data_IF_329479446560
#
_entry.id   IF_329479446560
#
_cell.length_a   1.000
_cell.length_b   1.000
_cell.length_c   1.000
_cell.angle_alpha   90.00
_cell.angle_beta   90.00
_cell.angle_gamma   90.00
#
_symmetry.space_group_name_H-M   'P 1'
#
loop_
_entity.id
_entity.type
_entity.pdbx_description
1 polymer ?
#
# COMPACT_ATOMS: atom_id res chain seq x y z
N UNK A 1 7.75 21.29 7.73
CA UNK A 1 7.11 19.64 7.41
C UNK A 1 8.02 18.70 7.95
N UNK A 2 7.36 17.84 8.16
CA UNK A 2 7.75 16.26 7.98
C UNK A 2 7.26 15.78 6.99
N UNK A 3 8.09 15.29 5.64
CA UNK A 3 8.07 14.29 4.90
C UNK A 3 7.67 13.10 4.91
N UNK A 4 6.48 13.16 5.34
CA UNK A 4 5.68 11.55 5.28
C UNK A 4 5.45 11.09 4.19
N UNK A 5 5.85 10.01 3.09
CA UNK A 5 5.33 9.30 2.39
C UNK A 5 3.82 9.10 2.81
N UNK A 6 3.06 9.51 1.78
CA UNK A 6 1.40 9.20 1.89
C UNK A 6 0.70 7.97 1.92
N UNK A 7 1.64 6.89 1.61
CA UNK A 7 1.54 5.63 1.99
C UNK A 7 3.11 5.09 2.59
N UNK A 8 2.49 4.07 3.58
CA UNK A 8 3.45 2.76 3.95
C UNK A 8 2.76 1.98 3.69
N UNK A 9 4.12 1.04 3.53
CA UNK A 9 3.79 -0.60 3.91
C UNK A 9 4.80 -1.26 4.78
N UNK A 10 4.11 -2.08 5.26
CA UNK A 10 4.70 -2.83 6.64
C UNK A 10 3.88 -4.04 6.83
N UNK A 11 5.06 -4.78 7.50
CA UNK A 11 4.56 -6.48 7.97
C UNK A 11 4.27 -6.64 8.79
N UNK A 12 3.59 -7.24 8.98
CA UNK A 12 3.22 -7.89 10.29
C UNK A 12 3.54 -9.78 10.64
N UNK A 13 4.22 -9.70 10.88
CA UNK A 13 5.09 -11.34 10.87
C UNK A 13 4.94 -12.05 12.08
N UNK A 14 5.17 -13.18 12.21
CA UNK A 14 5.23 -14.01 12.97
C UNK A 14 6.71 -14.67 13.09
N UNK A 15 6.92 -15.35 14.18
CA UNK A 15 8.62 -16.24 14.78
C UNK A 15 8.04 -17.41 13.54
N UNK A 16 7.10 -17.89 13.07
CA UNK A 16 7.02 -19.24 12.30
C UNK A 16 7.12 -19.02 11.20
N UNK A 17 6.79 -17.87 10.44
CA UNK A 17 6.86 -17.16 9.53
C UNK A 17 8.55 -17.57 8.42
N UNK A 18 8.72 -17.95 7.22
CA UNK A 18 10.60 -18.36 6.42
C UNK A 18 10.54 -16.98 6.33
N UNK A 19 12.09 -16.73 7.55
CA UNK A 19 12.72 -15.71 7.60
C UNK A 19 12.99 -15.00 6.00
N UNK A 20 13.57 -15.96 4.97
CA UNK A 20 13.99 -15.82 3.60
C UNK A 20 12.88 -14.90 2.99
N UNK A 21 11.60 -15.44 2.76
CA UNK A 21 10.58 -15.14 2.47
C UNK A 21 10.02 -13.90 2.43
N UNK A 22 9.77 -13.72 4.06
CA UNK A 22 9.83 -12.23 4.59
C UNK A 22 11.14 -11.24 4.13
N UNK A 23 11.97 -11.80 4.12
CA UNK A 23 13.10 -10.71 3.92
C UNK A 23 12.74 -10.41 2.45
N UNK A 24 12.38 -11.26 1.35
CA UNK A 24 12.10 -11.00 -0.27
C UNK A 24 11.05 -10.16 -0.04
N UNK A 25 9.70 -10.67 0.67
CA UNK A 25 8.80 -9.91 0.76
C UNK A 25 8.80 -8.06 1.13
N UNK A 26 9.77 -8.06 2.04
CA UNK A 26 9.73 -6.27 2.88
C UNK A 26 10.79 -5.69 1.58
N UNK A 27 11.31 -6.47 0.74
CA UNK A 27 12.37 -5.67 0.05
C UNK A 27 11.07 -5.65 -1.62
N UNK A 28 10.02 -6.56 -1.83
CA UNK A 28 9.26 -5.96 -2.82
C UNK A 28 8.37 -5.04 -2.09
N UNK A 29 7.77 -4.79 -1.01
CA UNK A 29 6.63 -4.03 -0.30
C UNK A 29 7.55 -2.66 -0.25
N UNK A 30 8.79 -2.28 -0.10
CA UNK A 30 9.50 -0.96 -0.37
C UNK A 30 9.50 -0.63 -1.88
N UNK A 31 9.65 -1.74 -2.51
CA UNK A 31 9.68 -1.11 -3.88
C UNK A 31 8.46 -0.29 -4.32
N UNK A 32 7.24 -1.44 -4.09
CA UNK A 32 5.80 -0.72 -4.58
C UNK A 32 5.50 0.36 -3.56
N UNK A 33 6.23 0.95 -2.58
CA UNK A 33 6.00 1.71 -1.98
C UNK A 33 6.26 2.90 -2.50
N UNK A 34 7.97 2.84 -2.74
CA UNK A 34 8.34 3.83 -3.97
C UNK A 34 7.71 3.95 -5.62
N UNK A 35 7.10 2.95 -5.74
CA UNK A 35 6.42 3.11 -7.29
C UNK A 35 5.26 3.62 -6.70
N UNK A 36 4.07 4.01 -5.93
CA UNK A 36 3.21 4.54 -5.70
C UNK A 36 3.31 6.18 -5.47
N UNK A 37 4.81 6.34 -4.75
CA UNK A 37 5.08 7.24 -3.84
C UNK A 37 5.58 8.42 -5.07
N UNK A 38 5.91 7.49 -6.37
CA UNK A 38 6.51 8.37 -7.61
C UNK A 38 5.37 8.88 -8.40
N UNK A 39 3.75 8.10 -8.33
CA UNK A 39 2.97 8.59 -9.26
C UNK A 39 2.85 9.89 -8.76
N UNK A 40 2.26 10.61 -9.58
CA UNK A 40 2.12 12.05 -9.96
C UNK A 40 0.66 12.53 -8.96
N UNK A 41 0.63 12.68 -8.46
CA UNK A 41 -0.66 13.16 -7.47
C UNK A 41 -0.75 14.42 -6.84
N UNK A 42 -2.21 14.69 -6.21
CA UNK A 42 -2.34 15.57 -5.91
C UNK A 42 -2.67 15.98 -4.22
N UNK A 43 -1.39 15.40 -3.17
CA UNK A 43 -1.45 14.91 -2.23
C UNK A 43 -1.72 16.03 -1.39
N UNK A 44 -1.67 17.18 -1.32
CA UNK A 44 -1.61 18.32 -0.89
C UNK A 44 -3.77 18.19 -0.59
N UNK A 45 -3.81 18.37 -1.20
CA UNK A 45 -5.58 18.44 -2.11
C UNK A 45 -6.07 17.38 -0.47
N UNK A 46 -5.53 15.95 -1.46
CA UNK A 46 -5.75 14.59 -0.88
C UNK A 46 -5.98 14.49 0.53
N UNK A 47 -4.79 15.23 1.33
CA UNK A 47 -4.37 15.31 2.58
C UNK A 47 -5.78 16.09 3.41
N UNK A 48 -6.12 17.62 2.92
CA UNK A 48 -7.37 18.15 3.49
C UNK A 48 -8.50 17.46 3.41
N UNK A 49 -8.91 16.79 1.76
CA UNK A 49 -10.25 15.99 1.85
C UNK A 49 -10.18 14.65 2.68
N UNK A 50 -9.11 14.29 3.09
CA UNK A 50 -8.90 12.53 3.82
C UNK A 50 -9.22 12.67 4.85
N UNK A 51 -8.39 13.98 5.95
CA UNK A 51 -8.47 14.63 7.00
C UNK A 51 -7.26 13.84 7.78
N UNK A 52 -6.27 12.79 6.97
CA UNK A 52 -5.40 12.62 7.36
C UNK A 52 -4.12 12.70 6.86
N UNK A 53 -2.40 12.76 6.86
CA UNK A 53 -1.30 13.01 6.51
C UNK A 53 -0.78 11.58 5.79
N UNK A 54 -1.30 10.48 6.18
CA UNK A 54 -0.65 8.94 4.98
C UNK A 54 -1.75 8.31 5.82
N UNK A 55 -1.77 6.96 4.91
CA UNK A 55 -2.28 6.35 4.84
C UNK A 55 -1.08 4.50 5.25
N UNK A 56 -1.45 4.00 6.24
CA UNK A 56 -0.32 2.70 6.47
C UNK A 56 -0.82 1.33 6.65
N UNK A 57 -0.14 0.57 5.59
CA UNK A 57 -1.01 -0.90 5.71
C UNK A 57 0.30 -1.55 5.75
N UNK A 58 -0.53 -2.41 7.22
CA UNK A 58 0.49 -3.76 7.69
C UNK A 58 -0.26 -5.13 7.21
N UNK A 59 0.65 -5.45 6.12
CA UNK A 59 0.44 -6.83 5.72
C UNK A 59 0.52 -7.76 6.51
N UNK A 60 -0.47 -8.25 6.90
CA UNK A 60 -0.48 -9.75 7.91
C UNK A 60 -0.35 -10.92 7.24
N UNK A 61 0.59 -11.86 7.41
CA UNK A 61 0.13 -12.80 6.25
C UNK A 61 -0.90 -14.00 7.45
N UNK A 62 -1.52 -14.36 6.12
CA UNK A 62 -3.05 -15.19 6.74
C UNK A 62 -2.64 -16.22 5.68
N UNK A 63 -2.26 -17.67 6.18
CA UNK A 63 -2.51 -18.30 5.08
C UNK A 63 -3.89 -19.09 4.38
N UNK A 64 -5.32 -19.10 5.28
CA UNK A 64 -6.13 -19.58 5.37
C UNK A 64 -6.93 -18.53 4.57
N UNK A 65 -6.50 -17.18 4.59
CA UNK A 65 -7.62 -16.65 3.91
C UNK A 65 -7.42 -16.53 2.03
N UNK A 66 -8.68 -16.56 1.51
CA UNK A 66 -8.62 -16.57 0.23
C UNK A 66 -8.62 -15.07 -0.59
N UNK A 67 -9.08 -14.32 0.20
CA UNK A 67 -9.42 -12.67 -0.40
C UNK A 67 -9.22 -12.01 0.81
N UNK A 68 -8.68 -10.66 0.12
CA UNK A 68 -8.11 -9.45 1.77
C UNK A 68 -9.13 -9.43 2.78
N UNK A 69 -8.70 -9.64 3.67
CA UNK A 69 -9.57 -9.03 4.97
C UNK A 69 -8.68 -8.14 5.54
N UNK A 70 -9.88 -6.63 5.78
CA UNK A 70 -9.22 -5.51 5.92
C UNK A 70 -10.04 -4.77 7.70
N UNK A 71 -8.67 -4.65 8.12
CA UNK A 71 -9.05 -3.81 9.78
C UNK A 71 -8.63 -2.56 9.58
N UNK A 72 -9.83 -1.54 10.32
CA UNK A 72 -9.15 -0.20 10.46
C UNK A 72 -8.35 -0.34 11.76
N UNK A 73 -7.36 0.39 12.18
CA UNK A 73 -7.34 0.69 13.67
C UNK A 73 -7.25 2.02 14.28
N UNK A 74 -7.54 2.71 15.12
CA UNK A 74 -7.92 3.60 15.76
C UNK A 74 -6.90 4.80 14.77
N UNK A 75 -7.56 5.65 14.63
CA UNK A 75 -6.19 7.12 14.31
C UNK A 75 -5.75 7.22 15.65
N UNK A 76 -4.06 7.58 15.11
CA UNK A 76 -3.27 7.82 15.69
C UNK A 76 -3.32 9.56 16.42
N UNK A 77 -2.73 10.39 17.26
CA UNK A 77 -2.63 11.68 17.24
C UNK A 77 -2.04 12.35 16.11
N UNK A 78 -1.04 11.41 15.17
CA UNK A 78 -0.56 11.94 14.07
C UNK A 78 -0.87 11.92 12.71
N UNK A 79 -2.21 11.81 12.50
CA UNK A 79 -3.16 12.19 11.69
C UNK A 79 -3.26 10.96 10.58
N UNK A 80 -2.45 9.26 10.91
CA UNK A 80 -2.00 8.33 9.76
C UNK A 80 -2.96 7.48 10.53
N UNK A 81 -3.37 7.10 9.33
CA UNK A 81 -4.69 6.14 9.41
C UNK A 81 -4.07 5.11 9.04
N UNK A 82 -4.35 3.66 10.41
CA UNK A 82 -3.44 2.05 9.98
C UNK A 82 -4.40 1.10 9.50
N UNK A 83 -4.09 0.33 8.62
CA UNK A 83 -5.18 -0.41 8.23
C UNK A 83 -3.94 -2.21 8.66
N UNK A 84 -4.47 -3.04 9.06
CA UNK A 84 -4.17 -4.59 9.12
C UNK A 84 -5.16 -4.90 8.08
N UNK A 85 -4.43 -5.89 7.18
CA UNK A 85 -4.55 -5.98 6.07
C UNK A 85 -4.27 -7.87 5.64
N UNK A 86 -4.92 -8.55 5.87
CA UNK A 86 -4.87 -10.18 6.52
C UNK A 86 -4.83 -10.40 4.96
N UNK A 87 -3.75 -11.19 4.08
CA UNK A 87 -4.04 -12.24 3.01
C UNK A 87 -2.37 -13.05 2.89
N UNK A 88 -2.65 -14.13 2.05
CA UNK A 88 -1.82 -15.35 1.74
C UNK A 88 -0.66 -14.47 1.05
N UNK A 89 0.03 -13.37 1.83
CA UNK A 89 1.50 -12.43 1.53
C UNK A 89 2.82 -13.01 1.08
N UNK A 90 3.08 -13.94 1.75
CA UNK A 90 4.05 -14.88 1.69
C UNK A 90 3.98 -16.15 0.58
N UNK A 91 2.93 -15.77 -0.29
CA UNK A 91 3.58 -16.54 -1.35
C UNK A 91 4.19 -16.24 -2.52
N UNK A 92 4.64 -17.31 -3.59
CA UNK A 92 5.69 -16.71 -4.95
C UNK A 92 5.49 -15.34 -5.35
N UNK A 93 4.25 -15.65 -5.76
CA UNK A 93 4.22 -14.07 -6.61
C UNK A 93 4.28 -12.61 -5.73
N UNK A 94 4.84 -12.53 -4.77
CA UNK A 94 4.95 -11.35 -3.97
C UNK A 94 6.00 -11.35 -3.34
N UNK A 95 7.13 -12.69 -3.29
CA UNK A 95 8.96 -13.12 -3.08
C UNK A 95 9.30 -12.92 -4.14
N UNK A 96 8.72 -13.10 -5.48
CA UNK A 96 9.47 -13.14 -6.73
C UNK A 96 10.17 -11.57 -7.22
N UNK A 97 11.45 -11.76 -7.48
CA UNK A 97 12.29 -10.76 -7.75
C UNK A 97 12.02 -9.82 -8.33
N UNK A 98 11.40 -10.44 -9.66
CA UNK A 98 11.23 -9.28 -10.72
C UNK A 98 9.96 -8.67 -10.58
N UNK A 99 8.86 -9.26 -10.51
CA UNK A 99 7.50 -9.24 -10.26
C UNK A 99 6.91 -8.99 -8.91
N UNK A 100 7.19 -9.52 -7.89
CA UNK A 100 6.72 -9.07 -6.62
C UNK A 100 6.06 -7.86 -5.90
N UNK A 101 7.26 -6.74 -6.70
CA UNK A 101 6.82 -5.47 -6.45
C UNK A 101 5.83 -4.79 -7.03
N UNK A 102 5.40 -5.81 -8.08
CA UNK A 102 4.57 -4.89 -9.32
C UNK A 102 2.93 -6.23 -8.38
N UNK A 103 3.30 -6.78 -8.54
CA UNK A 103 2.34 -7.04 -7.78
C UNK A 103 1.55 -7.24 -6.48
N UNK A 104 2.20 -7.16 -5.68
CA UNK A 104 1.75 -5.57 -4.16
C UNK A 104 1.08 -4.54 -4.96
N UNK A 105 1.74 -3.86 -6.11
CA UNK A 105 1.17 -2.61 -6.31
C UNK A 105 -0.04 -2.67 -6.38
N UNK A 106 -0.52 -3.61 -7.64
CA UNK A 106 -1.89 -4.21 -7.94
C UNK A 106 -3.12 -4.38 -6.52
N UNK A 107 -2.33 -5.39 -5.75
CA UNK A 107 -3.07 -5.67 -5.06
C UNK A 107 -2.96 -4.48 -3.71
N UNK A 108 -2.06 -3.43 -3.75
CA UNK A 108 -2.46 -2.35 -2.84
C UNK A 108 -3.59 -1.32 -3.40
N UNK A 109 -3.04 -1.17 -4.32
CA UNK A 109 -4.39 -0.63 -5.13
C UNK A 109 -5.94 -1.22 -5.43
N UNK A 110 -5.50 -2.28 -5.19
CA UNK A 110 -7.20 -3.05 -4.51
C UNK A 110 -7.81 -3.11 -3.70
N UNK A 111 -6.65 -3.08 -2.41
CA UNK A 111 -6.94 -2.44 -0.80
C UNK A 111 -7.70 -1.29 -0.87
N UNK A 112 -6.49 -0.31 -1.98
CA UNK A 112 -7.10 1.19 -1.15
C UNK A 112 -8.44 1.45 -1.67
N UNK A 113 -8.88 1.09 -2.67
CA UNK A 113 -9.98 1.01 -3.97
C UNK A 113 -11.27 0.36 -2.74
N UNK A 114 -11.11 -0.71 -2.14
CA UNK A 114 -11.70 -1.46 -1.08
C UNK A 114 -12.34 -0.59 -0.01
N UNK A 115 -11.37 0.06 0.68
CA UNK A 115 -11.25 1.06 1.95
C UNK A 115 -11.75 2.15 1.28
N UNK A 116 -11.64 3.09 0.04
CA UNK A 116 -12.42 3.54 -0.22
C UNK A 116 -14.12 3.18 -0.39
N UNK A 117 -14.11 1.89 -0.89
CA UNK A 117 -15.40 1.82 -0.54
C UNK A 117 -15.95 1.84 -0.11
N UNK A 118 -15.97 1.00 1.62
CA UNK A 118 -16.24 0.81 2.54
C UNK A 118 -16.61 2.15 3.51
N UNK A 119 -15.10 2.54 3.85
CA UNK A 119 -15.56 4.13 4.58
C UNK A 119 -15.29 5.26 4.20
N UNK A 120 -15.52 5.10 2.69
CA UNK A 120 -15.57 6.75 2.08
C UNK A 120 -14.42 7.96 2.09
N UNK A 121 -13.53 7.18 2.65
CA UNK A 121 -11.83 7.61 2.37
C UNK A 121 -11.54 8.06 1.02
N UNK A 122 -10.99 9.20 0.71
CA UNK A 122 -10.93 9.47 -0.43
C UNK A 122 -9.74 8.74 -1.01
N UNK A 123 -9.39 8.83 -2.35
CA UNK A 123 -7.93 7.96 -2.71
C UNK A 123 -7.80 9.62 -3.52
N UNK A 124 -6.02 9.30 -3.63
CA UNK A 124 -5.43 10.73 -4.05
C UNK A 124 -5.56 10.67 -5.89
N UNK A 125 -6.04 11.65 -6.48
CA UNK A 125 -6.36 11.74 -7.84
C UNK A 125 -4.65 11.80 -8.36
N UNK A 126 -4.68 11.02 -9.17
CA UNK A 126 -3.59 10.72 -9.96
C UNK A 126 -3.78 11.03 -11.38
N UNK A 127 -2.57 11.96 -11.74
CA UNK A 127 -2.62 12.43 -12.75
C UNK A 127 -1.96 11.94 -13.93
N UNK A 128 -2.56 11.43 -14.54
CA UNK A 128 -2.42 10.76 -16.15
C UNK A 128 -1.01 12.19 -17.06
N UNK A 129 -0.30 11.60 -16.88
CA UNK A 129 0.33 12.76 -17.76
C UNK A 129 -0.01 12.82 -19.12
N UNK A 130 -0.71 14.52 -19.01
CA UNK A 130 -0.60 15.27 -19.80
C UNK A 130 0.71 15.54 -20.80
N UNK A 131 1.23 14.51 -21.49
CA UNK A 131 2.54 14.81 -21.99
C UNK A 131 1.28 14.54 -23.63
N UNK A 132 2.36 15.62 -23.76
CA UNK A 132 2.08 15.65 -25.77
C UNK A 132 2.89 14.54 -26.20
N UNK A 133 2.90 13.63 -26.48
CA UNK A 133 3.35 12.88 -27.46
C UNK A 133 3.30 13.01 -28.93
N UNK A 134 4.65 13.74 -28.99
CA UNK A 134 5.00 14.23 -30.23
C UNK A 134 5.82 12.96 -31.01
N UNK A 135 4.93 11.89 -31.60
CA UNK A 135 5.11 11.41 -32.37
C UNK A 135 5.72 11.60 -33.77
N UNK A 136 7.14 11.47 -33.43
CA UNK A 136 8.07 11.96 -34.77
C UNK A 136 8.48 11.27 -35.47
#
# INVERSE_FOLDING_TARGET
>A
MRDYNWIAIGGGFTMDDDATRMHAFMRNAGKAQRLLDAADADLEAWRDAAGIDAIHLVLETDSDASEPEIDPMPVGEDRVQVYAVRAPWLVDDFVDEDMGAWQLVVHVVAVLMTIHRETGLPLPAFRLGAGEYVIG
#
